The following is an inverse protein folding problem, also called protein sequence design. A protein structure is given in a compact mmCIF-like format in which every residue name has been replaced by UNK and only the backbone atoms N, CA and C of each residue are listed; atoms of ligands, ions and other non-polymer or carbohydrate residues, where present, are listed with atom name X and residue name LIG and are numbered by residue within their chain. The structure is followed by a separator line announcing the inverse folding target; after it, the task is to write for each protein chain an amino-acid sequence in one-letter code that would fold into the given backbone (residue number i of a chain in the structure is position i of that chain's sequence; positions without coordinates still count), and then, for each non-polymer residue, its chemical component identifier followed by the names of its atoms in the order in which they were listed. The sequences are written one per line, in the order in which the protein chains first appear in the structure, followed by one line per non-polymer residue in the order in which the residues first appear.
data_IF_266118790932
#
_entry.id   IF_266118790932
#
_cell.length_a   1.000
_cell.length_b   1.000
_cell.length_c   1.000
_cell.angle_alpha   90.00
_cell.angle_beta   90.00
_cell.angle_gamma   90.00
#
_symmetry.space_group_name_H-M   'P 1'
#
loop_
_entity.id
_entity.type
_entity.pdbx_description
1 polymer ?
#
# COMPACT_ATOMS: atom_id res chain seq x y z
N UNK A 1 -54.01 -78.23 -2.24
CA UNK A 1 -52.97 -77.61 -1.38
C UNK A 1 -51.96 -77.27 -1.74
N UNK A 2 -52.11 -75.68 -2.46
CA UNK A 2 -50.66 -75.01 -3.39
C UNK A 2 -50.33 -73.74 -2.65
N UNK A 3 -49.16 -74.04 -2.28
CA UNK A 3 -48.56 -72.98 -1.30
C UNK A 3 -47.96 -71.81 -2.36
N UNK A 4 -48.23 -70.61 -2.32
CA UNK A 4 -47.64 -69.68 -3.61
C UNK A 4 -46.82 -68.93 -2.57
N UNK A 5 -45.53 -68.53 -3.05
CA UNK A 5 -44.18 -68.38 -2.74
C UNK A 5 -43.88 -67.08 -3.35
N UNK A 6 -43.89 -65.86 -2.51
CA UNK A 6 -43.85 -64.45 -3.42
C UNK A 6 -42.33 -64.16 -3.18
N UNK A 7 -41.90 -63.74 -4.10
CA UNK A 7 -40.27 -63.65 -4.07
C UNK A 7 -40.30 -61.98 -3.93
N UNK A 8 -39.17 -61.55 -2.73
CA UNK A 8 -38.77 -60.48 -2.50
C UNK A 8 -37.87 -60.03 -3.26
N UNK A 9 -38.14 -59.05 -4.39
CA UNK A 9 -37.25 -57.93 -4.85
C UNK A 9 -36.53 -56.58 -4.29
N UNK A 10 -35.50 -57.36 -3.93
CA UNK A 10 -34.63 -55.74 -3.49
C UNK A 10 -34.78 -54.59 -3.77
N UNK A 11 -35.23 -53.68 -3.59
CA UNK A 11 -35.17 -51.76 -4.11
C UNK A 11 -33.39 -51.60 -3.73
N UNK A 12 -32.66 -51.69 -4.73
CA UNK A 12 -31.43 -50.96 -4.45
C UNK A 12 -31.38 -49.80 -4.70
N UNK A 13 -30.71 -49.24 -3.58
CA UNK A 13 -30.20 -48.05 -3.10
C UNK A 13 -29.34 -47.58 -4.31
N UNK A 14 -29.48 -46.81 -5.16
CA UNK A 14 -28.43 -45.68 -5.66
C UNK A 14 -28.23 -44.89 -5.68
N UNK A 15 -26.88 -44.80 -4.55
CA UNK A 15 -26.55 -43.99 -4.00
C UNK A 15 -25.32 -42.89 -4.92
N UNK A 16 -25.94 -41.84 -5.62
CA UNK A 16 -25.53 -41.07 -6.42
C UNK A 16 -24.26 -40.18 -5.63
N UNK A 17 -23.38 -40.39 -5.88
CA UNK A 17 -21.91 -39.93 -4.98
C UNK A 17 -21.75 -38.75 -6.44
N UNK A 18 -22.15 -37.39 -5.68
CA UNK A 18 -21.98 -35.77 -6.33
C UNK A 18 -20.39 -35.32 -5.86
N UNK A 19 -19.25 -35.42 -6.35
CA UNK A 19 -18.06 -35.38 -6.30
C UNK A 19 -18.58 -33.63 -6.70
N UNK A 20 -18.55 -32.80 -5.85
CA UNK A 20 -18.25 -31.36 -5.69
C UNK A 20 -16.65 -30.75 -6.10
N UNK A 21 -16.85 -30.88 -7.44
CA UNK A 21 -15.37 -30.04 -8.07
C UNK A 21 -15.14 -29.01 -7.48
N UNK A 22 -14.30 -28.57 -6.26
CA UNK A 22 -14.04 -26.92 -5.84
C UNK A 22 -13.40 -26.61 -6.51
N UNK A 23 -13.80 -25.71 -7.24
CA UNK A 23 -13.04 -24.55 -8.16
C UNK A 23 -12.12 -23.75 -7.43
N UNK A 24 -11.09 -24.03 -7.13
CA UNK A 24 -9.92 -23.46 -6.41
C UNK A 24 -9.84 -22.44 -7.55
N UNK A 25 -10.12 -21.22 -6.92
CA UNK A 25 -9.65 -20.15 -7.65
C UNK A 25 -8.42 -19.65 -7.41
N UNK A 26 -7.07 -19.07 -8.30
CA UNK A 26 -6.20 -18.94 -7.79
C UNK A 26 -6.22 -17.76 -7.04
N UNK A 27 -5.80 -17.39 -6.24
CA UNK A 27 -5.45 -16.36 -4.90
C UNK A 27 -4.49 -15.82 -5.51
N UNK A 28 -4.58 -14.64 -6.34
CA UNK A 28 -4.35 -13.54 -7.11
C UNK A 28 -3.01 -13.95 -6.07
N UNK A 29 -1.51 -13.60 -6.55
CA UNK A 29 -0.58 -13.56 -5.59
C UNK A 29 -0.94 -11.63 -5.11
N UNK A 30 -0.64 -11.59 -3.96
CA UNK A 30 -0.74 -9.98 -3.80
C UNK A 30 0.69 -9.69 -4.16
N UNK A 31 1.30 -9.27 -5.03
CA UNK A 31 2.52 -8.48 -5.33
C UNK A 31 3.17 -7.90 -4.08
N UNK A 32 3.72 -8.65 -2.96
CA UNK A 32 4.24 -8.21 -1.83
C UNK A 32 4.94 -6.67 -2.39
N UNK A 33 4.99 -5.52 -1.47
CA UNK A 33 5.28 -4.60 -1.66
C UNK A 33 6.55 -4.75 -1.36
N UNK A 34 7.55 -4.01 -2.53
CA UNK A 34 9.18 -4.21 -2.27
C UNK A 34 9.55 -3.55 -1.19
N UNK A 35 10.56 -3.87 -0.61
CA UNK A 35 11.68 -3.79 0.89
C UNK A 35 12.97 -4.24 0.21
N UNK A 36 13.62 -3.21 1.11
CA UNK A 36 15.26 -3.33 0.64
C UNK A 36 15.50 -4.62 1.47
N UNK A 37 16.38 -5.19 1.13
CA UNK A 37 17.65 -6.18 2.31
C UNK A 37 17.52 -6.31 3.66
N UNK A 38 17.37 -4.63 4.11
CA UNK A 38 17.26 -4.54 5.43
C UNK A 38 15.67 -4.34 5.96
N UNK A 39 14.71 -4.78 5.49
CA UNK A 39 13.35 -4.71 5.54
C UNK A 39 12.21 -3.44 5.65
N UNK A 40 13.07 -2.39 5.02
CA UNK A 40 12.31 -0.95 4.95
C UNK A 40 11.64 -0.94 3.81
N UNK A 41 10.47 0.06 3.49
CA UNK A 41 9.75 0.13 2.37
C UNK A 41 10.93 0.47 1.17
N UNK A 42 10.11 -0.12 -0.02
CA UNK A 42 11.10 0.64 -1.30
C UNK A 42 10.06 0.66 -2.46
N UNK A 43 10.44 1.17 -3.00
CA UNK A 43 9.56 1.56 -4.01
C UNK A 43 10.11 0.92 -5.48
N UNK A 44 9.15 0.17 -6.70
CA UNK A 44 9.64 0.10 -7.82
C UNK A 44 8.97 0.80 -8.73
N UNK A 45 9.96 1.14 -10.26
CA UNK A 45 9.00 2.05 -10.89
C UNK A 45 9.94 1.06 -12.41
N UNK A 46 8.93 0.92 -13.39
CA UNK A 46 9.14 0.25 -14.49
C UNK A 46 8.17 0.43 -15.44
N UNK A 47 9.03 0.67 -16.72
CA UNK A 47 8.23 1.11 -17.55
C UNK A 47 7.16 2.58 -17.64
N UNK A 48 7.82 3.24 -16.63
CA UNK A 48 6.81 4.55 -16.51
C UNK A 48 5.51 4.41 -15.45
N UNK A 49 5.53 2.76 -15.38
CA UNK A 49 4.26 2.85 -13.82
C UNK A 49 5.17 2.43 -12.87
N UNK A 50 4.29 2.86 -11.61
CA UNK A 50 5.36 2.28 -10.26
C UNK A 50 4.16 0.98 -9.55
N UNK A 51 4.94 0.54 -8.50
CA UNK A 51 4.03 -0.80 -7.68
C UNK A 51 2.91 -0.01 -7.00
N UNK A 52 1.93 -0.91 -6.63
CA UNK A 52 0.98 -0.53 -5.82
C UNK A 52 0.88 0.39 -4.98
N UNK A 53 1.82 -0.10 -3.65
CA UNK A 53 2.20 0.77 -2.45
C UNK A 53 2.92 2.22 -2.99
N UNK A 54 3.37 2.16 -3.99
CA UNK A 54 3.63 3.83 -4.70
C UNK A 54 3.18 4.49 -5.08
N UNK A 55 1.98 3.89 -5.63
CA UNK A 55 1.20 4.83 -6.04
C UNK A 55 -0.09 5.03 -4.89
N UNK A 56 -0.33 4.25 -4.18
CA UNK A 56 -1.21 4.27 -2.91
C UNK A 56 -0.32 5.48 -2.45
N UNK A 57 0.82 5.41 -1.75
CA UNK A 57 1.42 6.88 -1.26
C UNK A 57 1.40 8.02 -1.96
N UNK A 58 1.66 8.06 -3.51
CA UNK A 58 1.01 9.24 -4.11
C UNK A 58 -0.22 9.81 -3.57
N UNK A 59 -0.97 8.51 -3.48
CA UNK A 59 -2.83 9.52 -3.32
C UNK A 59 -2.82 9.87 -1.83
N UNK A 60 -2.03 9.26 -1.09
CA UNK A 60 -2.12 9.58 0.59
C UNK A 60 -1.47 11.09 0.72
N UNK A 61 -0.44 10.99 -0.04
CA UNK A 61 0.64 12.48 -0.02
C UNK A 61 -0.31 13.63 -0.02
N UNK A 62 -0.89 12.99 -1.25
CA UNK A 62 -2.15 14.40 -2.13
C UNK A 62 -3.42 14.21 -1.33
N UNK A 63 -3.41 13.71 0.00
CA UNK A 63 -4.62 13.65 0.75
C UNK A 63 -4.73 14.64 1.56
N UNK A 64 -3.45 14.80 2.63
CA UNK A 64 -2.78 14.96 3.42
C UNK A 64 -1.69 16.05 3.74
N UNK A 65 -0.78 15.56 3.13
CA UNK A 65 0.77 16.45 2.89
C UNK A 65 1.08 17.45 2.30
N UNK A 66 0.34 17.37 1.07
CA UNK A 66 0.48 18.59 -0.02
C UNK A 66 0.37 19.72 -0.02
N UNK A 67 -0.65 20.07 0.72
CA UNK A 67 -1.21 21.49 1.80
C UNK A 67 -0.30 22.02 2.05
N UNK A 68 0.92 21.62 2.84
CA UNK A 68 2.01 22.13 3.16
C UNK A 68 3.34 21.91 2.33
N UNK A 69 3.74 20.51 1.98
CA UNK A 69 4.88 19.91 1.54
C UNK A 69 4.96 20.71 -0.46
N UNK A 70 3.82 21.04 -0.73
CA UNK A 70 3.42 21.40 -1.97
C UNK A 70 3.50 20.11 -2.64
N UNK A 71 2.39 20.32 -4.06
CA UNK A 71 2.37 19.40 -5.05
C UNK A 71 3.99 18.49 -5.97
N UNK A 72 3.75 17.29 -5.73
CA UNK A 72 4.82 16.93 -5.65
C UNK A 72 5.93 16.52 -4.80
N UNK A 73 5.48 17.12 -3.72
CA UNK A 73 6.48 17.31 -2.70
C UNK A 73 8.22 18.08 -3.13
N UNK A 74 8.03 19.35 -3.25
CA UNK A 74 8.69 19.93 -4.17
C UNK A 74 9.25 21.19 -3.04
N UNK A 75 7.66 21.43 -2.16
CA UNK A 75 7.86 22.36 -0.69
C UNK A 75 6.84 23.41 -1.16
N UNK A 76 6.65 24.25 -0.01
CA UNK A 76 5.74 25.66 -0.29
C UNK A 76 6.79 26.76 0.47
N UNK A 77 6.10 28.04 0.93
CA UNK A 77 6.48 28.63 1.58
C UNK A 77 6.10 28.50 3.14
N UNK A 78 5.36 27.56 3.34
CA UNK A 78 4.92 26.84 4.76
C UNK A 78 5.90 25.51 5.14
N UNK A 79 6.38 24.74 3.89
CA UNK A 79 7.19 23.38 4.22
C UNK A 79 7.92 23.43 3.60
N UNK A 80 9.23 22.48 3.83
CA UNK A 80 10.67 22.19 2.78
C UNK A 80 10.09 21.37 2.28
N UNK A 81 10.98 21.07 0.80
CA UNK A 81 11.36 20.09 0.06
C UNK A 81 11.34 18.88 0.90
N UNK A 82 10.45 18.24 0.24
CA UNK A 82 10.06 16.79 1.16
C UNK A 82 11.56 15.79 -0.24
N UNK A 83 11.15 16.17 -1.53
CA UNK A 83 11.97 15.64 -2.56
C UNK A 83 13.85 15.88 -2.34
N UNK A 84 13.92 16.92 -1.22
CA UNK A 84 15.43 17.44 -0.72
C UNK A 84 16.14 16.50 0.57
N UNK A 85 14.40 16.62 1.21
CA UNK A 85 14.62 16.30 2.94
C UNK A 85 15.01 14.50 2.75
N UNK A 86 14.36 13.27 1.96
CA UNK A 86 14.77 12.44 1.82
C UNK A 86 15.51 11.78 1.08
N UNK A 87 16.57 12.64 0.73
CA UNK A 87 17.91 12.79 0.21
C UNK A 87 18.81 12.39 1.31
N UNK A 88 18.28 12.67 2.73
CA UNK A 88 19.25 12.73 4.07
C UNK A 88 18.30 12.11 5.04
N UNK A 89 17.26 11.83 4.85
CA UNK A 89 16.21 10.76 5.91
C UNK A 89 16.02 9.66 5.67
N UNK A 90 16.70 8.39 6.76
CA UNK A 90 16.36 7.62 6.37
C UNK A 90 14.82 7.24 6.92
N UNK A 91 14.29 5.27 6.51
CA UNK A 91 12.92 5.49 6.84
C UNK A 91 12.71 5.55 8.75
N UNK A 92 13.88 5.40 9.38
CA UNK A 92 12.77 5.92 10.62
C UNK A 92 13.23 6.96 11.22
N UNK A 93 14.27 7.89 10.74
CA UNK A 93 13.89 9.31 10.93
C UNK A 93 12.99 9.93 10.16
N UNK A 94 12.14 9.43 8.98
CA UNK A 94 10.99 9.79 8.16
C UNK A 94 9.82 9.87 9.31
N UNK A 95 9.86 8.12 9.56
CA UNK A 95 8.60 8.06 10.52
C UNK A 95 8.77 8.57 11.55
N UNK A 96 9.53 9.00 12.61
CA UNK A 96 9.80 9.56 14.04
C UNK A 96 9.23 10.84 13.76
N UNK A 97 9.35 11.60 12.78
CA UNK A 97 9.17 13.38 12.26
C UNK A 97 7.24 12.99 11.94
N UNK A 98 7.23 11.95 11.16
CA UNK A 98 5.64 12.05 10.72
C UNK A 98 5.08 11.74 11.99
N UNK A 99 5.49 10.57 12.90
CA UNK A 99 4.28 10.54 14.35
C UNK A 99 4.52 11.57 15.60
N UNK A 100 5.85 12.41 15.57
CA UNK A 100 5.87 12.76 16.28
C UNK A 100 5.60 14.38 16.42
N UNK A 101 5.39 14.69 14.79
CA UNK A 101 5.40 16.32 14.23
C UNK A 101 7.47 16.81 14.80
N UNK A 102 7.02 18.05 14.11
CA UNK A 102 8.08 18.94 14.16
C UNK A 102 7.98 20.14 14.20
N UNK A 103 9.07 20.96 15.53
CA UNK A 103 8.63 22.21 15.11
C UNK A 103 10.53 22.60 14.88
N UNK A 104 10.68 23.68 14.14
CA UNK A 104 11.52 24.52 13.71
C UNK A 104 11.52 26.18 14.03
N UNK A 105 12.66 26.09 14.59
CA UNK A 105 12.70 28.03 15.22
C UNK A 105 13.38 28.81 13.60
N UNK A 106 12.77 29.81 12.99
CA UNK A 106 13.92 29.92 12.27
C UNK A 106 13.64 31.93 12.22
N UNK A 107 14.79 32.36 11.41
CA UNK A 107 14.66 33.83 11.67
C UNK A 107 13.11 33.90 10.94
N UNK A 108 12.91 33.84 9.99
CA UNK A 108 11.13 33.82 9.25
C UNK A 108 9.98 33.26 10.13
N UNK A 109 10.30 33.15 11.17
CA UNK A 109 9.19 32.64 12.19
C UNK A 109 9.35 30.91 11.85
N UNK A 110 8.44 30.27 13.09
CA UNK A 110 8.53 29.13 13.86
C UNK A 110 7.52 28.70 12.71
N UNK A 111 8.31 27.20 12.61
CA UNK A 111 7.00 26.47 11.17
C UNK A 111 7.20 25.02 12.29
N UNK A 112 6.14 24.60 11.98
CA UNK A 112 5.08 23.85 12.53
C UNK A 112 4.80 22.57 11.92
N UNK A 113 5.24 21.30 11.91
CA UNK A 113 4.31 20.10 11.14
C UNK A 113 4.04 19.54 12.43
N UNK A 114 2.48 19.22 12.50
CA UNK A 114 2.12 18.30 13.05
C UNK A 114 2.17 16.83 13.31
N UNK A 115 1.68 16.46 14.74
CA UNK A 115 1.65 15.04 14.90
C UNK A 115 0.96 14.53 14.08
N UNK A 116 0.87 13.36 13.46
CA UNK A 116 -0.06 11.91 13.00
C UNK A 116 0.44 10.94 13.61
N UNK A 117 0.94 10.82 14.80
CA UNK A 117 0.99 9.39 15.09
C UNK A 117 -0.56 8.58 15.69
N UNK A 118 -1.45 9.37 15.68
CA UNK A 118 -3.02 8.54 15.90
C UNK A 118 -3.68 9.17 14.76
N UNK A 119 -3.68 9.67 13.22
CA UNK A 119 -4.43 9.95 12.24
C UNK A 119 -4.11 8.58 11.38
N UNK A 120 -5.27 7.38 11.17
CA UNK A 120 -5.05 6.28 11.05
C UNK A 120 -4.99 6.58 9.04
N UNK A 121 -5.55 6.98 8.70
CA UNK A 121 -5.39 7.75 7.28
C UNK A 121 -3.66 7.94 6.84
N UNK A 122 -2.87 8.29 7.64
CA UNK A 122 -1.35 8.63 7.65
C UNK A 122 -1.07 7.20 7.70
N UNK A 123 -1.30 7.07 9.38
CA UNK A 123 -0.29 5.76 10.20
C UNK A 123 -0.41 4.49 9.51
N UNK A 124 -2.04 3.61 8.83
CA UNK A 124 -2.17 2.42 7.46
C UNK A 124 -1.46 2.94 6.22
N UNK A 125 -0.80 4.08 6.04
CA UNK A 125 -0.12 3.81 4.96
C UNK A 125 1.06 4.56 4.57
N UNK A 126 1.92 4.99 6.22
CA UNK A 126 2.93 5.62 6.06
C UNK A 126 4.08 5.04 5.65
N UNK A 127 3.96 3.58 5.42
CA UNK A 127 5.48 3.03 4.41
C UNK A 127 4.79 3.05 2.66
N UNK A 128 3.77 3.19 2.38
CA UNK A 128 2.83 4.10 0.93
C UNK A 128 3.70 5.06 0.52
N UNK A 129 3.91 6.27 1.78
CA UNK A 129 3.63 7.50 1.48
C UNK A 129 5.71 7.73 1.39
N UNK A 130 5.93 7.15 2.34
CA UNK A 130 7.52 6.94 2.29
C UNK A 130 8.08 6.24 0.37
N UNK A 131 7.43 5.40 0.52
CA UNK A 131 7.95 4.62 -1.21
C UNK A 131 7.55 5.99 -2.07
N UNK A 132 6.40 6.69 -2.12
CA UNK A 132 6.49 7.09 -3.18
C UNK A 132 7.55 8.43 -2.66
N UNK A 133 7.83 8.90 -1.95
CA UNK A 133 8.17 10.21 -1.51
C UNK A 133 10.12 9.83 -1.43
N UNK A 134 10.29 8.93 -1.50
CA UNK A 134 11.87 8.26 -1.70
C UNK A 134 11.83 7.89 -3.35
N UNK A 135 10.30 7.58 -3.79
CA UNK A 135 10.70 7.60 -5.74
C UNK A 135 11.30 9.09 -6.26
N UNK A 136 10.20 9.90 -5.62
CA UNK A 136 10.77 11.16 -6.24
C UNK A 136 11.89 12.03 -5.29
N UNK A 137 12.29 11.41 -4.19
CA UNK A 137 13.89 11.82 -3.56
C UNK A 137 14.82 11.35 -4.54
N UNK A 138 15.10 10.32 -5.12
CA UNK A 138 15.67 9.49 -6.28
C UNK A 138 15.36 9.65 -7.18
N UNK A 139 14.91 10.68 -8.05
CA UNK A 139 14.42 11.39 -9.14
C UNK A 139 13.88 10.11 -10.33
N UNK A 140 13.86 9.38 -9.78
CA UNK A 140 13.17 7.60 -10.06
C UNK A 140 11.91 7.85 -10.51
N UNK A 141 10.81 8.44 -10.26
CA UNK A 141 9.70 9.05 -10.55
C UNK A 141 9.50 10.42 -10.67
N UNK A 142 9.18 11.25 -12.02
CA UNK A 142 8.64 12.38 -12.23
C UNK A 142 7.84 13.01 -11.15
N UNK A 143 7.53 14.09 -11.70
CA UNK A 143 6.83 15.12 -10.92
C UNK A 143 4.99 14.62 -12.03
N UNK A 144 4.12 14.97 -11.06
CA UNK A 144 2.45 14.36 -12.01
C UNK A 144 2.49 13.12 -11.11
N UNK A 145 0.99 12.58 -11.69
CA UNK A 145 0.52 11.71 -11.25
C UNK A 145 1.23 10.18 -11.99
N UNK A 146 1.61 9.15 -11.18
CA UNK A 146 2.58 8.18 -12.00
C UNK A 146 1.20 7.17 -12.26
N UNK A 147 1.42 6.51 -13.62
CA UNK A 147 0.74 5.18 -13.50
C UNK A 147 0.66 4.08 -12.78
N UNK A 148 -0.08 3.43 -12.99
CA UNK A 148 0.26 2.30 -11.71
C UNK A 148 0.32 1.05 -12.46
N UNK A 149 1.48 -0.03 -12.33
CA UNK A 149 1.96 -0.78 -13.33
C UNK A 149 0.31 -1.98 -12.75
N UNK A 150 0.16 -2.64 -14.04
CA UNK A 150 -0.79 -3.77 -14.19
C UNK A 150 -2.19 -3.39 -13.77
N UNK A 151 -2.00 -2.03 -14.38
CA UNK A 151 -3.55 -1.37 -14.33
C UNK A 151 -4.07 -0.61 -16.25
#
# INVERSE_FOLDING_TARGET
MTMNSAARTPLGVLVLSLLGAAAVWPVAAQEDAPVTPDGNPTYMVKEGGVDKGTYNGYRRFHSTCHTCHGFDATGSSFAPALVESLKRLDYYAFKDVVVNGRQTQGATGDKVMPSFGLDPNVMNHLDDIYRYLKARADDALPGGRPKRMGG
#
